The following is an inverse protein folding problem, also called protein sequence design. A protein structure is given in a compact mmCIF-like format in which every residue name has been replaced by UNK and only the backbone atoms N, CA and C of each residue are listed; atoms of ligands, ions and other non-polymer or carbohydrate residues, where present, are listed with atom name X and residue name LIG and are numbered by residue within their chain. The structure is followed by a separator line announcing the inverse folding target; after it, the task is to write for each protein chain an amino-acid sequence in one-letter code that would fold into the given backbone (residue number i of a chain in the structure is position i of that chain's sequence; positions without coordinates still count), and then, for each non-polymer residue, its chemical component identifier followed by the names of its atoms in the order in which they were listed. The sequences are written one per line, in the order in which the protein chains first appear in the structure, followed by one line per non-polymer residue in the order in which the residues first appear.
data_IF_307286677582
#
_entry.id   IF_307286677582
#
_cell.length_a   1.000
_cell.length_b   1.000
_cell.length_c   1.000
_cell.angle_alpha   90.00
_cell.angle_beta   90.00
_cell.angle_gamma   90.00
#
_symmetry.space_group_name_H-M   'P 1'
#
loop_
_entity.id
_entity.type
_entity.pdbx_description
1 polymer ?
#
# COMPACT_ATOMS: atom_id res chain seq x y z
N UNK A 1 -88.54 -20.33 19.50
CA UNK A 1 -87.88 -21.73 19.05
C UNK A 1 -87.29 -21.61 17.66
N UNK A 2 -86.06 -22.26 18.06
CA UNK A 2 -84.96 -22.00 16.70
C UNK A 2 -84.28 -20.91 16.72
N UNK A 3 -83.12 -20.71 16.86
CA UNK A 3 -81.78 -21.14 16.98
C UNK A 3 -81.25 -21.10 15.66
N UNK A 4 -80.28 -20.33 15.31
CA UNK A 4 -78.97 -20.39 14.20
C UNK A 4 -78.19 -18.90 14.83
N UNK A 5 -76.69 -18.90 15.50
CA UNK A 5 -75.65 -19.47 15.66
C UNK A 5 -74.71 -19.00 14.75
N UNK A 6 -73.66 -18.71 14.77
CA UNK A 6 -72.55 -18.06 14.07
C UNK A 6 -72.40 -16.25 14.28
N UNK A 7 -70.79 -15.63 14.46
CA UNK A 7 -69.47 -16.68 14.80
C UNK A 7 -68.86 -15.26 15.58
N UNK A 8 -68.41 -15.67 16.82
CA UNK A 8 -67.56 -14.79 17.24
C UNK A 8 -66.19 -14.52 16.53
N UNK A 9 -65.90 -12.94 16.50
CA UNK A 9 -64.94 -13.25 15.87
C UNK A 9 -64.17 -12.16 17.21
N UNK A 10 -62.87 -12.70 17.93
CA UNK A 10 -62.12 -12.00 19.00
C UNK A 10 -60.85 -11.37 18.39
N UNK A 11 -60.72 -10.34 18.28
CA UNK A 11 -59.43 -9.38 17.83
C UNK A 11 -58.92 -9.27 18.90
N UNK A 12 -57.59 -10.23 19.34
CA UNK A 12 -56.89 -9.57 19.87
C UNK A 12 -55.36 -8.48 19.01
N UNK A 13 -55.59 -7.60 19.58
CA UNK A 13 -54.67 -6.39 18.86
C UNK A 13 -53.29 -6.73 19.84
N UNK A 14 -52.36 -7.37 19.53
CA UNK A 14 -50.60 -7.85 20.19
C UNK A 14 -49.89 -6.29 19.29
N UNK A 15 -49.68 -5.22 20.41
CA UNK A 15 -49.19 -4.77 20.12
C UNK A 15 -47.16 -5.05 20.14
N UNK A 16 -46.59 -5.56 18.90
CA UNK A 16 -45.16 -6.05 18.72
C UNK A 16 -44.36 -4.59 18.94
N UNK A 17 -43.92 -4.49 20.48
CA UNK A 17 -43.09 -3.41 20.37
C UNK A 17 -41.25 -3.81 19.72
N UNK A 18 -41.58 -3.75 18.68
CA UNK A 18 -39.97 -4.07 17.87
C UNK A 18 -38.71 -3.13 18.58
N UNK A 19 -38.24 -3.96 19.96
CA UNK A 19 -36.69 -2.94 19.98
C UNK A 19 -36.15 -3.65 19.12
N UNK A 20 -35.74 -2.60 18.27
CA UNK A 20 -34.39 -2.75 17.51
C UNK A 20 -33.40 -2.48 18.50
N UNK A 21 -32.53 -4.30 18.89
CA UNK A 21 -31.84 -4.22 19.03
C UNK A 21 -30.44 -3.82 17.89
N UNK A 22 -30.17 -1.82 18.28
CA UNK A 22 -28.73 -1.85 17.96
C UNK A 22 -27.54 -2.84 18.31
N UNK A 23 -27.30 -3.82 17.15
CA UNK A 23 -25.69 -4.06 17.58
C UNK A 23 -24.65 -2.73 18.21
N UNK A 24 -23.96 -3.24 18.83
CA UNK A 24 -23.14 -2.45 19.00
C UNK A 24 -22.33 -2.52 17.81
N UNK A 25 -22.09 -0.94 16.91
CA UNK A 25 -21.55 -0.64 16.04
C UNK A 25 -20.06 -0.85 16.66
N UNK A 26 -19.45 -1.85 16.60
CA UNK A 26 -17.62 -1.83 16.41
C UNK A 26 -17.35 -0.85 16.54
N UNK A 27 -16.44 0.21 16.77
CA UNK A 27 -16.21 1.50 16.47
C UNK A 27 -14.53 0.82 15.72
N UNK A 28 -13.92 1.96 15.01
CA UNK A 28 -12.40 1.49 14.78
C UNK A 28 -11.81 1.97 15.33
N UNK A 29 -10.40 1.82 15.54
CA UNK A 29 -9.66 1.97 16.55
C UNK A 29 -8.94 3.67 15.88
N UNK A 30 -8.47 4.67 16.29
CA UNK A 30 -7.57 5.77 16.21
C UNK A 30 -6.09 5.15 16.56
N UNK A 31 -5.18 5.46 15.52
CA UNK A 31 -3.68 5.62 15.80
C UNK A 31 -3.33 7.15 15.66
N UNK A 32 -2.14 7.49 16.22
CA UNK A 32 -1.44 8.86 16.29
C UNK A 32 -0.19 8.50 16.51
N UNK A 33 0.62 9.38 15.92
CA UNK A 33 1.83 9.10 16.23
C UNK A 33 3.02 10.21 15.71
N UNK A 34 3.87 11.19 16.72
CA UNK A 34 4.60 11.72 15.93
C UNK A 34 5.98 11.53 16.71
N UNK A 35 7.12 12.27 15.59
CA UNK A 35 8.46 11.72 15.86
C UNK A 35 9.55 12.18 14.37
N UNK A 36 8.64 13.25 13.74
CA UNK A 36 9.63 13.98 12.69
C UNK A 36 11.27 14.34 13.41
N UNK A 37 12.12 14.03 12.45
CA UNK A 37 13.78 14.56 13.23
C UNK A 37 14.78 14.03 11.91
N UNK A 38 16.09 14.47 12.63
CA UNK A 38 17.23 14.46 11.92
C UNK A 38 17.70 12.98 12.00
N UNK A 39 17.69 11.86 10.62
CA UNK A 39 18.56 10.60 11.15
C UNK A 39 20.03 10.98 11.57
N UNK A 40 20.38 10.23 12.37
CA UNK A 40 22.21 9.92 12.74
C UNK A 40 22.53 9.14 11.73
N UNK A 41 23.35 9.09 10.26
CA UNK A 41 23.65 8.01 9.91
C UNK A 41 24.57 6.97 10.77
N UNK A 42 23.96 5.12 10.32
CA UNK A 42 24.92 4.25 11.22
C UNK A 42 24.61 4.60 12.72
N UNK A 43 23.61 5.05 13.02
CA UNK A 43 23.22 4.78 14.35
C UNK A 43 21.68 4.04 14.30
N UNK A 44 21.03 3.77 15.77
CA UNK A 44 19.94 3.04 15.64
C UNK A 44 19.31 4.60 16.37
N UNK A 45 18.26 4.99 15.82
CA UNK A 45 17.58 6.27 15.99
C UNK A 45 16.02 5.54 16.62
N UNK A 46 15.28 6.31 17.49
CA UNK A 46 13.49 5.63 17.51
C UNK A 46 13.09 6.68 16.93
N UNK A 47 11.89 5.85 16.32
CA UNK A 47 11.10 6.03 15.30
C UNK A 47 9.86 6.82 15.61
N UNK A 48 9.61 7.08 16.85
CA UNK A 48 8.77 7.69 17.60
C UNK A 48 9.05 8.70 18.57
N UNK A 49 8.66 9.70 18.87
CA UNK A 49 8.84 10.20 19.89
C UNK A 49 7.20 10.66 21.07
N UNK A 50 5.69 10.31 20.52
CA UNK A 50 4.90 9.98 20.99
C UNK A 50 3.94 9.20 20.21
N UNK A 51 3.68 8.31 20.23
CA UNK A 51 2.66 6.80 19.70
C UNK A 51 1.73 6.54 20.51
N UNK A 52 0.10 6.28 20.14
CA UNK A 52 -0.93 6.17 20.79
C UNK A 52 -1.61 5.63 19.80
N UNK A 53 -3.16 4.84 20.99
CA UNK A 53 -4.20 3.97 19.63
C UNK A 53 -5.31 4.09 20.47
N UNK A 54 -6.31 4.73 20.43
CA UNK A 54 -7.44 4.56 20.90
C UNK A 54 -8.52 3.71 20.73
N UNK A 55 -9.16 2.77 20.87
CA UNK A 55 -10.04 2.29 20.95
C UNK A 55 -11.01 2.37 21.78
N UNK A 56 -12.72 3.03 21.40
CA UNK A 56 -13.66 3.09 22.13
C UNK A 56 -14.28 1.48 23.00
N UNK A 57 -13.82 0.78 22.60
CA UNK A 57 -14.62 -0.61 22.61
C UNK A 57 -14.04 -1.76 22.49
N UNK A 58 -12.84 -1.83 22.35
CA UNK A 58 -11.71 -2.99 22.36
C UNK A 58 -10.52 -2.84 23.29
N UNK A 59 -9.78 -3.42 23.92
CA UNK A 59 -8.88 -3.30 24.40
C UNK A 59 -7.19 -3.65 23.84
N UNK A 60 -7.74 -4.66 23.03
CA UNK A 60 -6.92 -5.76 22.07
C UNK A 60 -6.59 -5.33 20.81
N UNK A 61 -5.53 -5.87 20.18
CA UNK A 61 -5.23 -5.88 18.78
C UNK A 61 -4.91 -7.37 18.75
N UNK A 62 -5.01 -7.60 17.14
CA UNK A 62 -4.08 -8.81 16.78
C UNK A 62 -2.77 -8.50 16.47
N UNK A 63 -2.40 -7.56 15.72
CA UNK A 63 -1.29 -7.10 15.13
C UNK A 63 -1.27 -5.53 15.24
N UNK A 64 0.21 -4.82 15.09
CA UNK A 64 0.59 -3.78 14.59
C UNK A 64 1.96 -4.13 14.03
N UNK A 65 1.39 -2.96 12.79
CA UNK A 65 2.30 -3.17 11.33
C UNK A 65 3.36 -1.64 11.20
N UNK A 66 4.22 -2.00 11.56
CA UNK A 66 5.00 -0.89 11.05
C UNK A 66 6.04 -0.77 10.03
N UNK A 67 6.02 -0.06 8.77
CA UNK A 67 6.55 -0.11 7.87
C UNK A 67 7.62 1.34 7.42
N UNK A 68 8.77 0.84 6.43
CA UNK A 68 9.54 1.88 5.92
C UNK A 68 9.13 1.95 4.79
N UNK A 69 7.71 3.31 4.72
CA UNK A 69 6.50 3.35 3.63
C UNK A 69 7.05 4.27 2.06
N UNK A 70 8.53 5.08 2.52
CA UNK A 70 8.77 5.75 1.32
C UNK A 70 10.58 6.01 1.96
N UNK A 71 10.70 4.99 1.08
CA UNK A 71 12.59 5.49 0.33
C UNK A 71 13.78 3.87 0.92
N UNK A 72 12.83 3.19 1.38
CA UNK A 72 13.60 1.66 1.79
C UNK A 72 14.44 1.50 0.76
N UNK A 73 15.16 0.72 1.58
CA UNK A 73 16.81 0.12 0.57
C UNK A 73 17.04 -0.87 1.44
N UNK A 74 16.19 -2.09 0.52
CA UNK A 74 16.33 -3.43 1.35
C UNK A 74 17.68 -4.25 1.14
N UNK A 75 17.72 -4.50 2.37
CA UNK A 75 19.34 -5.32 2.59
C UNK A 75 19.90 -4.10 3.72
N UNK A 76 19.99 -2.88 3.28
CA UNK A 76 20.31 -1.48 4.14
C UNK A 76 19.70 -1.35 5.46
N UNK A 77 18.25 -1.35 5.22
CA UNK A 77 17.46 -0.71 6.21
C UNK A 77 16.90 -1.82 6.94
N UNK A 78 16.45 -1.38 8.06
CA UNK A 78 15.82 -2.04 9.05
C UNK A 78 15.41 -1.50 10.04
N UNK A 79 14.01 -1.97 10.74
CA UNK A 79 13.21 -2.13 11.78
C UNK A 79 13.90 -2.74 12.80
N UNK A 80 14.13 -2.57 13.92
CA UNK A 80 15.13 -3.41 15.17
C UNK A 80 13.83 -3.26 16.28
N UNK A 81 13.28 -4.32 17.20
CA UNK A 81 12.97 -3.76 18.34
C UNK A 81 13.61 -4.43 19.28
N UNK A 82 13.88 -3.24 20.65
CA UNK A 82 15.00 -3.36 21.46
C UNK A 82 14.10 -4.15 22.98
N UNK A 83 13.20 -4.21 22.97
CA UNK A 83 12.58 -4.12 23.98
C UNK A 83 12.27 -5.81 24.45
N UNK A 84 11.68 -6.04 25.82
CA UNK A 84 12.21 -7.54 26.69
C UNK A 84 10.38 -7.81 26.82
N UNK A 85 9.46 -7.71 26.58
CA UNK A 85 8.59 -8.03 26.71
C UNK A 85 7.97 -9.57 26.35
N UNK A 86 7.74 -10.19 27.13
CA UNK A 86 8.19 -12.03 26.96
C UNK A 86 7.02 -12.34 25.76
N UNK A 87 5.61 -11.80 26.16
CA UNK A 87 4.16 -11.67 25.53
C UNK A 87 4.27 -11.77 23.75
N UNK A 88 5.37 -10.59 23.59
CA UNK A 88 5.26 -10.19 22.08
C UNK A 88 5.81 -11.20 21.02
N UNK A 89 5.79 -11.01 19.71
CA UNK A 89 6.50 -11.95 18.56
C UNK A 89 6.44 -11.12 17.43
N UNK A 90 7.58 -9.82 17.59
CA UNK A 90 8.50 -9.34 16.38
C UNK A 90 9.19 -9.68 15.31
N UNK A 91 8.25 -9.71 13.92
CA UNK A 91 9.10 -10.26 12.65
C UNK A 91 9.28 -9.05 11.80
N UNK A 92 10.79 -8.91 11.31
CA UNK A 92 11.34 -8.64 10.28
C UNK A 92 10.87 -9.12 9.03
N UNK A 93 9.93 -8.47 7.96
CA UNK A 93 9.97 -8.93 6.54
C UNK A 93 11.36 -8.10 5.74
N UNK A 94 11.99 -7.92 5.07
CA UNK A 94 13.30 -7.44 4.20
C UNK A 94 12.36 -7.45 2.81
N UNK A 95 11.39 -8.61 2.34
CA UNK A 95 11.61 -7.41 1.04
C UNK A 95 9.53 -6.58 1.39
N UNK A 96 9.22 -6.13 2.08
CA UNK A 96 7.82 -5.42 2.78
C UNK A 96 9.04 -4.19 3.53
N UNK A 97 9.94 -4.51 3.98
CA UNK A 97 10.62 -3.54 4.81
C UNK A 97 9.63 -3.25 5.86
N UNK A 98 8.87 -4.13 6.31
CA UNK A 98 7.87 -4.32 7.44
C UNK A 98 7.87 -4.84 9.23
N UNK A 99 7.95 -4.50 9.68
CA UNK A 99 7.92 -4.97 11.15
C UNK A 99 6.47 -5.24 12.04
N UNK A 100 6.49 -6.65 11.95
CA UNK A 100 4.98 -6.71 12.38
C UNK A 100 5.01 -7.18 14.19
N UNK A 101 4.32 -6.55 15.03
CA UNK A 101 4.16 -6.91 16.47
C UNK A 101 2.98 -7.24 16.74
N UNK A 102 3.26 -8.62 17.05
CA UNK A 102 2.11 -9.94 17.48
C UNK A 102 2.23 -10.65 18.71
N UNK A 103 1.16 -10.97 19.24
CA UNK A 103 1.72 -12.36 20.42
C UNK A 103 2.12 -13.41 19.72
N UNK A 104 3.03 -14.08 20.89
CA UNK A 104 3.79 -15.17 20.83
C UNK A 104 2.53 -16.35 21.12
N UNK A 105 1.41 -16.27 21.78
CA UNK A 105 0.50 -16.88 22.05
C UNK A 105 -0.49 -16.95 20.71
N UNK A 106 -0.55 -16.30 20.13
CA UNK A 106 -1.26 -16.09 18.95
C UNK A 106 -2.53 -15.75 19.17
N UNK A 107 -3.14 -14.91 20.48
CA UNK A 107 -4.66 -14.48 20.88
C UNK A 107 -4.25 -12.89 20.82
N UNK A 108 -5.16 -11.91 20.66
CA UNK A 108 -5.25 -10.44 20.73
C UNK A 108 -3.94 -10.19 21.71
N UNK A 109 -3.34 -8.61 21.67
CA UNK A 109 -2.71 -8.42 22.70
C UNK A 109 -3.03 -7.31 23.35
N UNK A 110 -3.11 -6.63 24.80
CA UNK A 110 -3.12 -5.53 25.02
C UNK A 110 -2.53 -4.40 24.30
N UNK A 111 -3.61 -3.15 24.06
CA UNK A 111 -3.01 -2.28 22.90
C UNK A 111 -1.80 -1.71 24.11
N UNK A 112 -1.99 -1.50 25.52
CA UNK A 112 -1.03 -0.47 26.29
C UNK A 112 0.35 -1.43 25.96
N UNK A 113 0.52 -3.25 25.53
CA UNK A 113 1.56 -3.66 25.47
C UNK A 113 2.20 -3.02 23.99
N UNK A 114 1.16 -2.78 22.98
CA UNK A 114 1.66 -2.54 21.51
C UNK A 114 2.01 -1.16 21.44
N UNK A 115 1.48 0.05 22.64
CA UNK A 115 2.01 1.03 22.67
C UNK A 115 3.31 0.85 22.86
N UNK A 116 3.86 0.46 24.45
CA UNK A 116 5.19 0.54 24.70
C UNK A 116 6.58 -0.35 23.78
N UNK A 117 5.73 -1.19 22.78
CA UNK A 117 6.84 -1.58 22.10
C UNK A 117 7.04 -0.83 21.08
N UNK A 118 6.20 -0.01 20.41
CA UNK A 118 6.80 1.10 19.78
C UNK A 118 7.26 1.90 19.91
N UNK A 119 7.77 2.18 21.53
CA UNK A 119 8.59 3.02 21.85
C UNK A 119 9.97 2.30 21.59
N UNK A 120 10.03 1.02 21.94
CA UNK A 120 11.10 0.24 21.76
C UNK A 120 11.52 -0.08 20.45
N UNK A 121 11.02 0.08 19.45
CA UNK A 121 11.08 0.39 17.84
C UNK A 121 12.11 1.29 17.46
N UNK A 122 13.28 0.90 16.76
CA UNK A 122 13.76 1.76 16.06
C UNK A 122 14.77 1.31 15.05
N UNK A 123 15.04 2.75 13.69
CA UNK A 123 15.37 2.11 13.04
C UNK A 123 16.87 2.70 12.85
N UNK A 124 17.65 1.54 11.54
CA UNK A 124 19.28 1.61 11.19
C UNK A 124 19.22 1.24 9.86
N UNK A 125 19.71 2.06 9.96
CA UNK A 125 20.82 2.00 7.93
C UNK A 125 21.90 1.88 8.17
N UNK A 126 22.43 0.61 7.49
CA UNK A 126 23.90 0.54 7.19
C UNK A 126 24.67 1.66 6.25
N UNK A 127 23.71 2.12 5.40
CA UNK A 127 24.39 3.10 4.30
C UNK A 127 24.56 4.40 5.06
N UNK A 128 26.27 4.98 4.89
CA UNK A 128 26.64 6.01 5.37
C UNK A 128 26.25 7.53 4.96
N UNK A 129 25.36 7.38 3.76
CA UNK A 129 24.09 8.20 3.32
C UNK A 129 22.82 8.19 3.18
N UNK A 130 22.40 7.44 3.57
CA UNK A 130 20.49 7.31 3.44
C UNK A 130 20.12 8.17 3.31
N UNK A 131 18.65 7.76 2.52
CA UNK A 131 18.31 8.84 1.75
C UNK A 131 16.63 9.38 2.88
N UNK A 132 15.70 10.05 2.79
CA UNK A 132 14.51 10.69 3.94
C UNK A 132 14.32 8.71 3.37
N UNK A 133 13.46 8.66 5.07
CA UNK A 133 12.81 7.90 5.74
C UNK A 133 11.54 8.27 6.16
N UNK A 134 10.40 7.61 5.85
CA UNK A 134 8.93 7.93 6.23
C UNK A 134 8.56 6.31 6.81
N UNK A 135 8.14 6.40 8.21
CA UNK A 135 7.60 5.12 8.69
C UNK A 135 5.92 5.08 8.96
N UNK A 136 5.03 4.17 8.42
CA UNK A 136 3.77 3.99 8.52
C UNK A 136 3.57 3.23 9.47
N UNK A 137 2.89 3.75 10.43
CA UNK A 137 2.34 2.22 11.61
C UNK A 137 0.75 2.24 11.34
N UNK A 138 0.29 1.09 10.83
CA UNK A 138 -1.15 0.35 10.03
C UNK A 138 -1.24 -0.29 11.04
N UNK A 139 -2.83 -0.21 11.61
CA UNK A 139 -3.70 -0.81 12.01
C UNK A 139 -4.60 -2.47 11.06
N UNK A 140 -3.67 -3.70 11.05
CA UNK A 140 -3.90 -4.57 9.81
C UNK A 140 -3.17 -4.52 8.87
N UNK A 141 -2.91 -5.15 8.49
CA UNK A 141 -1.74 -5.63 7.58
C UNK A 141 -1.39 -5.08 5.83
N UNK A 142 -2.44 -4.07 5.67
CA UNK A 142 -2.31 -3.40 4.64
C UNK A 142 -0.71 -2.46 4.30
N UNK A 143 -0.15 -2.60 3.43
CA UNK A 143 0.91 -1.36 3.49
C UNK A 143 0.10 0.12 3.03
N UNK A 144 0.63 0.97 3.70
CA UNK A 144 -0.28 2.38 3.56
C UNK A 144 0.83 3.46 3.52
N UNK A 145 1.14 4.20 2.21
CA UNK A 145 1.44 5.35 1.75
C UNK A 145 1.22 6.46 2.51
N UNK A 146 1.72 7.32 2.94
CA UNK A 146 1.38 8.57 3.97
C UNK A 146 1.40 9.66 2.96
N UNK A 147 2.26 9.88 1.60
CA UNK A 147 1.93 10.86 1.03
C UNK A 147 0.73 10.66 -0.18
N UNK A 148 0.01 9.72 -0.11
CA UNK A 148 -1.46 9.44 -0.92
C UNK A 148 -2.48 9.53 0.09
N UNK A 149 -2.33 8.42 1.09
CA UNK A 149 -3.23 8.02 2.53
C UNK A 149 -3.61 6.65 2.01
N UNK A 150 -3.44 6.33 0.98
CA UNK A 150 -3.59 4.90 0.10
C UNK A 150 -3.41 3.72 0.56
N UNK A 151 -4.28 2.41 0.95
CA UNK A 151 -3.92 1.69 1.22
C UNK A 151 -3.93 0.66 -0.18
N UNK A 152 -2.48 -0.64 -0.05
CA UNK A 152 -2.50 -1.18 -0.63
C UNK A 152 -1.90 -3.07 -0.57
N UNK A 153 -2.34 -3.66 -1.28
CA UNK A 153 -2.20 -5.47 -0.72
C UNK A 153 -2.83 -6.08 -2.06
N UNK A 154 -1.32 -6.88 -1.76
CA UNK A 154 -1.27 -8.11 -2.59
C UNK A 154 -2.12 -9.04 -2.50
N UNK A 155 -3.14 -9.76 -3.79
CA UNK A 155 -4.17 -10.79 -3.40
C UNK A 155 -3.07 -11.84 -4.70
N UNK A 156 -2.93 -12.62 -3.65
CA UNK A 156 -1.72 -14.12 -4.21
C UNK A 156 -2.79 -14.98 -5.26
N UNK A 157 -3.33 -14.85 -6.45
CA UNK A 157 -4.60 -16.48 -7.52
C UNK A 157 -3.65 -16.80 -8.45
N UNK A 158 -2.43 -17.05 -8.67
CA UNK A 158 -2.17 -17.78 -10.07
C UNK A 158 -3.65 -18.16 -10.97
N UNK A 159 -3.11 -17.54 -12.21
CA UNK A 159 -4.05 -17.59 -13.24
C UNK A 159 -5.15 -16.76 -13.44
N UNK A 160 -5.49 -15.93 -12.74
CA UNK A 160 -6.55 -14.91 -12.57
C UNK A 160 -6.08 -14.42 -14.10
N UNK A 161 -7.53 -13.57 -14.80
CA UNK A 161 -7.25 -12.91 -15.72
C UNK A 161 -7.36 -11.58 -15.42
N UNK A 162 -6.57 -10.44 -16.16
CA UNK A 162 -6.62 -9.21 -15.89
C UNK A 162 -8.50 -8.79 -15.53
N UNK A 163 -9.38 -8.88 -16.28
CA UNK A 163 -10.68 -8.65 -16.54
C UNK A 163 -11.13 -9.32 -14.69
N UNK A 164 -10.90 -10.45 -14.40
CA UNK A 164 -10.78 -11.29 -12.80
C UNK A 164 -10.67 -10.37 -12.06
N UNK A 165 -9.37 -9.84 -12.23
CA UNK A 165 -8.44 -9.59 -11.12
C UNK A 165 -9.70 -8.02 -10.90
N UNK A 166 -10.09 -7.70 -11.80
CA UNK A 166 -10.41 -6.05 -12.00
C UNK A 166 -11.99 -6.19 -11.35
N UNK A 167 -12.70 -7.24 -11.53
CA UNK A 167 -13.87 -7.57 -11.14
C UNK A 167 -13.55 -8.26 -9.48
N UNK A 168 -12.82 -8.37 -9.02
CA UNK A 168 -12.09 -9.15 -7.70
C UNK A 168 -12.06 -7.80 -6.75
N UNK A 169 -11.28 -6.90 -7.15
CA UNK A 169 -10.83 -5.96 -6.50
C UNK A 169 -11.68 -4.79 -5.96
N UNK A 170 -12.74 -4.71 -7.26
CA UNK A 170 -14.16 -4.02 -7.64
C UNK A 170 -15.05 -4.55 -6.18
N UNK A 171 -14.70 -5.52 -5.87
CA UNK A 171 -15.81 -6.17 -4.89
C UNK A 171 -15.15 -6.56 -3.35
N UNK A 172 -13.83 -5.88 -3.62
CA UNK A 172 -13.14 -5.85 -2.09
C UNK A 172 -13.75 -4.70 -1.53
N UNK A 173 -13.25 -5.12 -0.31
CA UNK A 173 -13.41 -3.57 0.85
C UNK A 173 -12.80 -3.51 1.75
N UNK A 174 -12.21 -2.33 2.54
CA UNK A 174 -11.06 -1.83 3.35
C UNK A 174 -12.06 -1.35 4.31
N UNK A 175 -12.11 -1.35 5.45
CA UNK A 175 -12.77 -0.72 6.71
C UNK A 175 -13.97 0.29 6.06
N UNK A 176 -14.49 -0.35 4.87
CA UNK A 176 -15.25 0.72 4.25
C UNK A 176 -14.62 1.49 2.99
N UNK A 177 -13.08 0.93 2.38
CA UNK A 177 -12.83 2.02 1.41
C UNK A 177 -13.34 1.23 0.35
N UNK A 178 -14.01 1.40 -0.93
CA UNK A 178 -13.72 0.90 -1.83
C UNK A 178 -12.62 0.04 -2.84
N UNK A 179 -12.02 -0.92 -2.93
CA UNK A 179 -10.65 -1.19 -3.54
C UNK A 179 -10.92 -1.52 -4.72
N UNK A 180 -10.15 -1.15 -5.67
CA UNK A 180 -9.73 -1.35 -7.18
C UNK A 180 -8.41 -1.65 -7.73
N UNK A 181 -7.73 -2.00 -8.97
CA UNK A 181 -6.55 -2.59 -9.34
C UNK A 181 -5.69 -1.34 -8.75
N UNK A 182 -4.76 -1.53 -8.86
CA UNK A 182 -4.05 -0.21 -8.19
C UNK A 182 -3.66 0.66 -9.10
N UNK A 183 -3.28 1.67 -9.29
CA UNK A 183 -2.68 2.79 -10.13
C UNK A 183 -1.43 3.42 -9.59
N UNK A 184 -0.34 3.24 -10.21
CA UNK A 184 0.50 3.84 -9.97
C UNK A 184 0.98 5.10 -10.55
N UNK A 185 1.27 6.46 -9.77
CA UNK A 185 1.46 7.90 -9.89
C UNK A 185 2.57 8.46 -9.68
N UNK A 186 3.70 7.52 -8.92
CA UNK A 186 4.88 7.90 -8.07
C UNK A 186 5.88 6.83 -8.08
N UNK A 187 7.23 7.07 -8.00
CA UNK A 187 8.04 5.69 -7.76
C UNK A 187 7.64 5.59 -6.12
N UNK A 188 7.76 6.71 -5.50
CA UNK A 188 6.52 5.65 -3.90
C UNK A 188 5.37 5.21 -4.15
N UNK A 189 4.81 5.12 -5.14
CA UNK A 189 3.63 4.16 -4.93
C UNK A 189 4.27 2.66 -5.65
N UNK A 190 5.00 2.79 -6.72
CA UNK A 190 5.67 1.94 -6.74
C UNK A 190 6.58 0.91 -6.50
N UNK A 191 7.13 1.49 -5.31
CA UNK A 191 7.90 0.80 -4.20
C UNK A 191 6.89 0.19 -3.47
N UNK A 192 5.86 0.96 -2.87
CA UNK A 192 5.15 0.46 -1.59
C UNK A 192 3.94 -1.12 -2.52
N UNK A 193 4.01 -0.80 -3.80
CA UNK A 193 3.10 -1.79 -4.46
C UNK A 193 3.16 -2.35 -4.84
N UNK A 194 4.36 -2.27 -5.82
CA UNK A 194 5.04 -3.23 -6.31
C UNK A 194 6.28 -4.56 -6.30
N UNK A 195 7.17 -3.45 -5.40
CA UNK A 195 8.66 -3.65 -4.66
C UNK A 195 8.31 -3.98 -3.34
N UNK A 196 7.67 -4.01 -2.68
CA UNK A 196 7.35 -3.94 -1.36
C UNK A 196 6.09 -4.85 -0.82
N UNK A 197 5.13 -4.74 -1.64
CA UNK A 197 3.98 -5.75 -1.36
C UNK A 197 3.83 -6.99 -1.86
N UNK A 198 5.16 -7.28 -2.73
CA UNK A 198 5.60 -8.42 -3.56
C UNK A 198 4.48 -9.30 -4.33
N UNK A 199 5.61 -9.98 -5.31
CA UNK A 199 4.67 -10.74 -5.91
C UNK A 199 4.42 -10.29 -7.81
N UNK A 200 4.14 -10.91 -8.89
CA UNK A 200 4.27 -10.89 -9.85
C UNK A 200 2.91 -10.71 -10.50
N UNK A 201 2.00 -9.49 -10.56
CA UNK A 201 0.23 -9.44 -10.72
C UNK A 201 -0.23 -8.07 -11.47
N UNK A 202 -1.25 -8.16 -11.65
CA UNK A 202 -2.37 -6.80 -12.24
C UNK A 202 -2.35 -6.00 -11.79
N UNK A 203 -2.44 -4.74 -12.43
CA UNK A 203 -2.32 -3.41 -12.28
C UNK A 203 -3.25 -3.00 -13.20
N UNK A 204 -4.02 -1.69 -12.94
CA UNK A 204 -5.11 -1.35 -13.32
C UNK A 204 -4.78 -0.02 -14.83
N UNK A 205 -3.82 -0.62 -15.35
CA UNK A 205 -3.42 -0.30 -16.70
C UNK A 205 -3.86 -0.68 -17.98
N UNK A 206 -4.33 -0.25 -18.80
CA UNK A 206 -4.83 -0.82 -20.38
C UNK A 206 -4.67 0.47 -21.79
N UNK A 207 -4.81 -0.46 -22.57
CA UNK A 207 -4.53 0.48 -23.79
C UNK A 207 -5.20 -0.12 -24.82
N UNK A 208 -6.60 -1.33 -23.89
CA UNK A 208 -7.64 -2.18 -25.27
C UNK A 208 -8.40 -0.93 -25.84
N UNK A 209 -8.50 0.39 -24.93
CA UNK A 209 -9.33 1.56 -26.03
C UNK A 209 -8.76 1.40 -27.28
N UNK A 210 -7.78 2.02 -27.11
CA UNK A 210 -7.32 2.28 -28.47
C UNK A 210 -5.33 1.89 -28.36
N UNK A 211 -5.11 1.05 -28.77
CA UNK A 211 -3.67 0.50 -29.50
C UNK A 211 -2.37 1.85 -29.23
N UNK A 212 -1.82 0.94 -28.24
CA UNK A 212 -0.69 1.58 -27.90
C UNK A 212 -0.80 3.12 -27.22
N UNK A 213 -2.52 3.68 -26.65
CA UNK A 213 -2.30 4.35 -25.60
C UNK A 213 -2.74 4.03 -24.19
N UNK A 214 -1.90 3.49 -23.39
CA UNK A 214 -2.08 3.41 -21.67
C UNK A 214 -2.82 4.52 -21.24
N UNK A 215 -3.81 3.91 -20.50
CA UNK A 215 -4.94 5.24 -19.51
C UNK A 215 -4.70 3.93 -18.15
N UNK A 216 -4.88 4.79 -17.25
CA UNK A 216 -5.38 4.06 -16.06
C UNK A 216 -6.56 4.09 -15.84
N UNK A 217 -7.32 2.68 -16.01
CA UNK A 217 -8.50 2.61 -16.11
C UNK A 217 -9.45 2.34 -15.01
N UNK A 218 -8.80 2.04 -14.00
CA UNK A 218 -9.52 1.66 -12.41
C UNK A 218 -9.35 2.82 -11.69
N UNK A 219 -10.10 3.35 -10.23
CA UNK A 219 -9.88 3.76 -9.21
C UNK A 219 -10.52 5.10 -9.61
N UNK A 220 -10.09 6.27 -8.78
CA UNK A 220 -10.55 7.24 -9.23
C UNK A 220 -9.62 8.01 -10.66
N UNK A 221 -8.46 7.56 -10.89
CA UNK A 221 -7.83 7.58 -12.56
C UNK A 221 -8.81 7.31 -13.32
N UNK A 222 -9.74 6.08 -13.30
CA UNK A 222 -10.43 5.55 -14.14
C UNK A 222 -11.28 5.76 -14.56
N UNK A 223 -11.94 6.98 -13.65
CA UNK A 223 -13.28 7.95 -13.68
C UNK A 223 -12.83 9.18 -14.34
N UNK A 224 -11.31 9.39 -14.42
CA UNK A 224 -10.91 10.49 -15.73
C UNK A 224 -11.71 10.50 -17.23
N UNK A 225 -11.44 11.63 -17.63
CA UNK A 225 -11.55 11.63 -19.06
C UNK A 225 -12.91 11.12 -19.59
N UNK A 226 -13.97 11.48 -18.43
CA UNK A 226 -15.32 10.59 -18.47
C UNK A 226 -15.79 8.85 -18.70
N UNK A 227 -14.65 8.82 -17.81
CA UNK A 227 -14.72 6.89 -17.84
C UNK A 227 -13.76 6.62 -18.28
N UNK A 228 -13.02 7.33 -19.14
CA UNK A 228 -11.68 6.49 -20.45
C UNK A 228 -10.45 6.06 -19.95
N UNK A 229 -10.24 6.95 -18.60
CA UNK A 229 -9.12 6.60 -17.58
C UNK A 229 -8.30 7.53 -18.01
N UNK A 230 -7.30 8.11 -17.24
CA UNK A 230 -6.50 8.76 -17.47
C UNK A 230 -4.69 8.73 -17.93
N UNK A 231 -4.49 9.18 -19.49
CA UNK A 231 -3.47 8.74 -20.20
C UNK A 231 -2.35 9.11 -19.28
N UNK A 232 -1.71 7.57 -19.50
CA UNK A 232 0.11 8.03 -19.23
C UNK A 232 1.30 8.07 -19.91
N UNK A 233 0.94 6.86 -20.76
CA UNK A 233 2.10 6.31 -21.84
C UNK A 233 1.62 6.27 -23.03
N UNK A 234 2.11 6.18 -24.15
CA UNK A 234 1.74 6.41 -25.51
C UNK A 234 2.94 5.65 -26.41
N UNK A 235 2.50 4.89 -27.08
CA UNK A 235 3.39 3.98 -28.13
C UNK A 235 3.69 2.51 -27.22
N UNK A 236 4.91 1.88 -27.69
CA UNK A 236 5.33 1.00 -27.55
C UNK A 236 6.62 1.43 -26.46
N UNK A 237 7.68 0.29 -26.41
CA UNK A 237 8.88 1.11 -25.19
C UNK A 237 9.56 2.31 -25.40
N UNK A 238 10.74 2.30 -25.10
CA UNK A 238 11.09 3.44 -25.28
C UNK A 238 12.40 3.88 -26.10
N UNK A 239 12.47 2.69 -26.31
CA UNK A 239 13.53 2.04 -27.92
C UNK A 239 12.88 2.34 -28.80
N UNK A 240 11.53 1.91 -28.92
CA UNK A 240 10.27 2.18 -29.86
C UNK A 240 9.63 3.70 -30.34
N UNK A 241 10.27 3.96 -29.47
CA UNK A 241 9.67 5.58 -29.51
C UNK A 241 8.85 6.07 -28.88
N UNK A 242 7.73 5.01 -27.84
CA UNK A 242 6.72 5.35 -26.90
C UNK A 242 7.42 6.44 -25.24
N UNK A 243 6.29 6.72 -25.19
CA UNK A 243 7.03 7.77 -24.05
C UNK A 243 5.94 8.48 -23.08
N UNK A 244 6.27 8.55 -21.55
CA UNK A 244 5.04 9.20 -21.08
C UNK A 244 4.58 10.34 -21.49
N UNK A 245 2.62 10.57 -21.50
CA UNK A 245 1.96 11.36 -21.12
C UNK A 245 2.34 12.41 -20.21
N UNK A 246 2.58 14.07 -20.87
CA UNK A 246 3.06 14.68 -20.18
C UNK A 246 4.20 14.94 -19.22
N UNK A 247 5.27 13.63 -19.03
CA UNK A 247 5.93 13.18 -18.10
C UNK A 247 5.16 12.82 -17.15
N UNK A 248 3.79 11.93 -16.72
CA UNK A 248 4.07 11.13 -15.87
C UNK A 248 4.83 9.91 -15.79
N UNK A 249 4.41 9.18 -14.34
CA UNK A 249 5.42 8.05 -13.85
C UNK A 249 5.18 6.74 -14.85
N UNK A 250 6.36 6.29 -14.85
CA UNK A 250 5.33 5.10 -15.58
C UNK A 250 6.81 3.91 -14.95
N UNK A 251 6.70 2.53 -14.92
CA UNK A 251 7.94 1.72 -14.36
C UNK A 251 7.36 0.60 -15.56
N UNK A 252 7.72 0.59 -16.54
CA UNK A 252 8.00 -0.34 -18.09
C UNK A 252 9.41 -0.59 -18.06
N UNK A 253 9.32 -2.19 -17.98
CA UNK A 253 10.44 -2.83 -17.79
C UNK A 253 11.16 -1.99 -19.23
N UNK A 254 12.70 -2.12 -19.11
CA UNK A 254 13.73 -1.95 -19.70
C UNK A 254 14.58 -2.73 -20.49
N UNK A 255 14.82 -3.92 -20.22
CA UNK A 255 15.19 -5.51 -20.57
C UNK A 255 14.82 -6.52 -20.20
N UNK A 256 13.64 -6.82 -20.73
CA UNK A 256 13.12 -6.57 -22.79
C UNK A 256 12.50 -5.43 -22.48
N UNK A 257 12.68 -4.23 -23.25
CA UNK A 257 11.87 -2.85 -23.51
C UNK A 257 10.20 -3.31 -23.11
N UNK A 258 9.69 -2.88 -22.64
CA UNK A 258 7.87 -2.98 -22.81
C UNK A 258 7.69 -1.59 -22.67
N UNK A 259 6.00 -1.01 -23.32
CA UNK A 259 5.49 -2.05 -23.69
C UNK A 259 6.18 -3.03 -25.47
N UNK A 260 5.62 -3.93 -25.20
CA UNK A 260 6.09 -4.53 -26.61
C UNK A 260 5.00 -4.85 -27.69
N UNK A 261 3.91 -5.08 -27.23
CA UNK A 261 2.29 -5.28 -28.01
C UNK A 261 3.35 -7.02 -28.43
N UNK A 262 3.51 -8.00 -27.61
CA UNK A 262 3.76 -9.09 -28.72
C UNK A 262 3.11 -10.30 -28.14
N UNK A 263 1.81 -9.78 -28.81
CA UNK A 263 0.62 -10.94 -29.08
C UNK A 263 -0.58 -10.05 -28.90
N UNK A 264 -1.05 -8.91 -29.03
CA UNK A 264 -2.05 -8.61 -28.34
C UNK A 264 -2.29 -8.47 -26.93
N UNK A 265 -1.47 -7.81 -26.26
CA UNK A 265 -1.20 -7.47 -24.88
C UNK A 265 -1.66 -6.31 -24.44
N UNK A 266 -2.96 -6.27 -24.49
CA UNK A 266 -3.38 -4.91 -23.87
C UNK A 266 -3.38 -4.49 -22.27
N UNK A 267 -2.96 -5.19 -21.19
CA UNK A 267 -2.64 -4.87 -19.52
C UNK A 267 -1.87 -4.81 -19.45
N UNK A 268 -1.38 -3.76 -18.35
CA UNK A 268 -0.42 -3.79 -17.93
C UNK A 268 -0.20 -5.05 -16.26
N UNK A 269 1.09 -5.58 -16.21
CA UNK A 269 1.49 -6.61 -14.84
C UNK A 269 2.82 -6.18 -14.54
N UNK A 270 2.90 -6.40 -13.54
CA UNK A 270 4.62 -6.30 -12.69
C UNK A 270 4.70 -7.26 -12.68
N UNK A 271 6.33 -7.16 -13.13
CA UNK A 271 7.15 -8.52 -13.61
C UNK A 271 7.27 -9.25 -12.54
N UNK A 272 7.61 -10.83 -12.93
CA UNK A 272 8.09 -11.78 -12.16
C UNK A 272 9.62 -10.70 -11.79
N UNK A 273 10.43 -11.21 -10.15
CA UNK A 273 11.21 -10.81 -9.44
C UNK A 273 12.40 -11.29 -10.41
N UNK A 274 12.55 -12.22 -11.53
CA UNK A 274 13.63 -12.59 -12.42
C UNK A 274 13.34 -12.00 -13.73
N UNK A 275 12.91 -10.91 -14.08
CA UNK A 275 12.37 -10.20 -15.22
C UNK A 275 12.54 -8.98 -14.98
N UNK A 276 13.96 -8.54 -15.93
CA UNK A 276 13.98 -7.01 -15.50
C UNK A 276 14.35 -6.23 -14.12
N UNK A 277 14.08 -4.95 -13.86
CA UNK A 277 14.17 -4.47 -12.55
C UNK A 277 12.73 -5.10 -11.64
N UNK A 278 13.19 -5.17 -9.99
CA UNK A 278 12.04 -5.60 -9.40
C UNK A 278 11.01 -4.38 -9.57
N UNK A 279 9.63 -5.02 -9.23
CA UNK A 279 8.41 -3.60 -9.85
C UNK A 279 8.46 -3.34 -10.60
N UNK A 280 9.30 -3.56 -11.36
CA UNK A 280 8.80 -3.08 -13.26
C UNK A 280 7.89 -3.39 -14.11
N UNK A 281 6.93 -3.26 -14.92
CA UNK A 281 5.90 -3.94 -15.46
C UNK A 281 6.14 -4.33 -17.00
N UNK A 282 5.37 -5.01 -17.35
CA UNK A 282 4.82 -6.27 -18.52
C UNK A 282 3.35 -5.06 -19.39
N UNK A 283 3.40 -5.45 -20.67
CA UNK A 283 2.54 -5.34 -20.83
C UNK A 283 1.70 -7.10 -21.14
N UNK A 284 0.54 -7.59 -21.24
CA UNK A 284 0.38 -9.18 -21.01
C UNK A 284 -1.12 -9.12 -21.71
N UNK A 285 -1.66 -9.89 -22.58
CA UNK A 285 -2.99 -10.55 -22.96
C UNK A 285 -3.47 -10.45 -21.17
N UNK A 286 -4.95 -10.50 -21.85
CA UNK A 286 -5.82 -10.63 -20.67
C UNK A 286 -5.69 -11.95 -19.64
N UNK A 287 -5.16 -13.24 -20.45
CA UNK A 287 -4.76 -14.08 -19.55
C UNK A 287 -3.18 -14.23 -19.12
N UNK A 288 -2.47 -13.71 -19.75
CA UNK A 288 -0.92 -13.68 -19.41
C UNK A 288 -0.64 -14.98 -20.06
N UNK A 289 0.67 -15.62 -19.62
CA UNK A 289 1.44 -16.93 -19.81
C UNK A 289 0.07 -18.19 -18.95
N UNK A 290 0.43 -19.24 -19.32
CA UNK A 290 -0.09 -20.64 -18.36
C UNK A 290 0.64 -20.60 -17.15
N UNK A 291 2.06 -20.25 -17.61
CA UNK A 291 3.04 -20.91 -16.33
C UNK A 291 4.80 -19.52 -16.32
N UNK A 292 5.22 -20.10 -15.58
CA UNK A 292 6.84 -19.07 -15.63
C UNK A 292 6.90 -17.59 -15.31
N UNK A 293 7.45 -16.73 -15.66
CA UNK A 293 7.75 -15.26 -14.83
C UNK A 293 6.27 -14.47 -15.68
N UNK A 294 5.96 -14.76 -16.65
CA UNK A 294 5.00 -13.88 -17.31
C UNK A 294 3.36 -14.59 -17.33
N UNK A 295 3.18 -15.91 -16.46
CA UNK A 295 2.42 -16.36 -15.62
C UNK A 295 1.35 -14.86 -14.51
N UNK A 296 0.39 -14.34 -14.69
CA UNK A 296 0.24 -13.90 -13.39
C UNK A 296 -0.27 -14.44 -12.39
N UNK A 297 0.61 -14.34 -11.05
CA UNK A 297 0.61 -14.92 -10.01
C UNK A 297 -0.72 -14.29 -8.78
N UNK A 298 -1.26 -12.84 -9.17
CA UNK A 298 -1.96 -12.13 -8.37
C UNK A 298 -2.33 -10.86 -9.02
N UNK A 299 -2.83 -9.77 -7.98
CA UNK A 299 -3.30 -8.19 -8.26
C UNK A 299 -2.89 -7.72 -7.38
N UNK A 300 -2.68 -6.56 -7.41
CA UNK A 300 -2.24 -5.25 -6.29
C UNK A 300 -3.68 -4.78 -6.39
N UNK A 301 -4.68 -4.37 -5.11
CA UNK A 301 -5.55 -3.67 -4.79
C UNK A 301 -5.03 -2.40 -3.82
N UNK A 302 -5.53 -1.35 -4.53
CA UNK A 302 -5.28 -0.02 -4.19
C UNK A 302 -6.81 0.33 -3.28
N UNK A 303 -6.82 0.74 -2.16
CA UNK A 303 -7.56 1.41 -1.43
C UNK A 303 -7.63 2.93 -0.76
N UNK A 304 -8.87 4.29 -1.43
CA UNK A 304 -8.44 5.24 -0.90
C UNK A 304 -8.99 5.75 -2.09
N UNK A 305 -9.45 7.20 -2.42
CA UNK A 305 -9.93 8.04 -2.92
C UNK A 305 -10.77 8.25 -3.79
N UNK A 306 -11.55 6.66 -3.73
CA UNK A 306 -12.94 6.67 -4.23
C UNK A 306 -13.84 7.55 -3.83
N UNK A 307 -15.04 7.92 -4.75
CA UNK A 307 -16.16 8.89 -4.36
C UNK A 307 -16.62 7.94 -3.74
N UNK A 308 -16.91 8.48 -1.86
CA UNK A 308 -18.13 7.91 -0.86
C UNK A 308 -16.93 7.26 -0.26
N UNK A 309 -15.83 7.27 0.14
CA UNK A 309 -15.18 6.74 0.81
C UNK A 309 -15.25 7.35 1.78
N UNK A 310 -14.70 6.42 2.83
CA UNK A 310 -15.05 6.76 4.32
C UNK A 310 -13.55 7.84 4.89
N UNK A 311 -13.33 9.08 6.05
CA UNK A 311 -12.29 8.56 6.05
C UNK A 311 -12.01 8.01 7.45
N UNK A 312 -10.63 7.21 7.25
CA UNK A 312 -10.12 6.33 8.01
C UNK A 312 -8.90 6.88 8.98
N UNK A 313 -8.91 6.44 10.54
CA UNK A 313 -7.66 6.87 11.41
C UNK A 313 -6.80 5.59 11.97
N UNK A 314 -6.83 4.79 10.64
CA UNK A 314 -5.99 3.34 11.09
C UNK A 314 -4.59 3.40 10.74
N UNK A 315 -3.86 4.63 10.29
CA UNK A 315 -3.07 4.82 9.86
C UNK A 315 -2.36 5.93 10.31
N UNK A 316 -1.01 6.22 10.75
CA UNK A 316 0.03 7.23 10.84
C UNK A 316 1.24 7.31 10.94
N UNK A 317 2.24 8.04 10.63
CA UNK A 317 3.19 8.29 9.92
C UNK A 317 4.35 9.36 10.79
N UNK A 318 5.99 9.11 10.70
CA UNK A 318 6.54 9.76 11.20
C UNK A 318 7.81 9.56 10.09
N UNK A 319 8.55 10.61 10.34
CA UNK A 319 9.58 10.56 9.50
C UNK A 319 11.27 10.85 9.77
N UNK A 320 12.51 10.15 9.53
CA UNK A 320 13.46 10.78 9.67
C UNK A 320 14.14 10.94 8.43
N UNK A 321 14.89 12.27 8.27
CA UNK A 321 15.31 12.74 7.57
C UNK A 321 16.76 12.65 6.85
N UNK A 322 17.56 12.70 6.13
CA UNK A 322 18.57 12.28 5.54
C UNK A 322 19.32 13.33 6.19
N UNK A 323 20.56 13.64 6.74
CA UNK A 323 21.88 14.62 7.32
C UNK A 323 21.50 15.64 5.80
N UNK A 324 22.06 16.71 6.28
CA UNK A 324 21.79 17.74 4.86
C UNK A 324 23.46 17.65 4.54
N UNK A 325 23.47 17.29 3.11
CA UNK A 325 24.42 17.11 2.50
C UNK A 325 25.29 18.34 2.84
N UNK A 326 26.78 18.46 3.23
CA UNK A 326 27.36 19.83 3.59
C UNK A 326 28.33 19.35 1.88
N UNK A 327 28.06 19.99 1.07
CA UNK A 327 29.49 20.09 0.24
C UNK A 327 30.46 21.02 0.31
N UNK A 328 31.72 20.47 0.65
CA UNK A 328 32.78 21.36 1.07
C UNK A 328 33.97 21.84 -0.29
N UNK A 329 33.63 22.86 -0.82
CA UNK A 329 34.51 23.17 -1.61
C UNK A 329 35.89 23.75 -1.12
N UNK A 330 36.69 22.82 -1.69
CA UNK A 330 38.29 22.67 -1.85
C UNK A 330 39.14 24.74 -2.06
N UNK A 331 39.54 25.10 -0.81
CA UNK A 331 40.14 26.20 -0.71
C UNK A 331 41.46 25.51 -1.75
N UNK A 332 40.98 26.61 -3.29
CA UNK A 332 42.18 27.13 -4.16
C UNK A 332 42.93 27.99 -3.54
N UNK A 333 44.53 27.26 -2.98
CA UNK A 333 45.40 28.27 -2.77
C UNK A 333 45.92 28.76 -3.77
N UNK A 334 45.34 30.37 -4.02
CA UNK A 334 46.24 31.32 -4.45
C UNK A 334 47.47 31.59 -4.83
N UNK A 335 48.31 30.74 -5.72
CA UNK A 335 50.00 31.22 -4.90
C UNK A 335 49.99 32.28 -5.96
N UNK A 336 50.16 33.64 -5.14
CA UNK A 336 50.68 34.85 -5.96
C UNK A 336 51.91 34.39 -6.03
N UNK A 337 51.98 34.86 -7.81
CA UNK A 337 53.17 35.07 -8.06
C UNK A 337 53.65 36.43 -7.98
N UNK A 338 54.67 36.72 -6.49
CA UNK A 338 55.24 38.02 -6.81
C UNK A 338 56.71 37.81 -7.68
N UNK A 339 56.29 38.71 -9.17
CA UNK A 339 57.61 38.81 -9.75
C UNK A 339 58.12 39.96 -9.21
N UNK A 340 59.43 39.71 -9.06
CA UNK A 340 60.51 40.87 -8.78
C UNK A 340 60.80 41.88 -9.83
#
# INVERSE_FOLDING_TARGET
MHNNMLKKIFLIFIYLFAYSIFGQDNQPPVISSEGNSIYCPQTQQNIVTSFNIEDPDDDTLDALYIQISEGYSPGEDQLIYNGSNPDLNTSWNVTDGKLEISSLSGDDLPISDIIDAVYEVVFFSSNPNPSDKSFSFTIGDANYLPSTGHYYVYFEQIGITWIQAQQAAENSNYYGLQGYLVTILSEEENQISAEQAGGAGWIGASDQGIEGNWNWITGPEGLENAGTGLPFWVGQGPETGGGPVNGMYSNWNNNPSEPNQAGDEDYAHITDDSIGLVGSWNDLTNTGASSGPYQPKGYVVEYGGMPGDPELNLSSSTNLSAPPTVTVEPFLELIVHLYQ
#
